data_IF_893101336472
#
_entry.id   IF_893101336472
#
_cell.length_a   1.000
_cell.length_b   1.000
_cell.length_c   1.000
_cell.angle_alpha   90.00
_cell.angle_beta   90.00
_cell.angle_gamma   90.00
#
_symmetry.space_group_name_H-M   'P 1'
#
loop_
_entity.id
_entity.type
_entity.pdbx_description
1 polymer ?
#
# COMPACT_ATOMS: atom_id res chain seq x y z
N UNK A 1 -10.92 3.41 4.35
CA UNK A 1 -10.09 1.92 4.16
C UNK A 1 -10.29 0.77 3.62
N UNK A 2 -11.50 0.49 4.25
CA UNK A 2 -12.14 -0.81 3.39
C UNK A 2 -12.02 -0.42 1.71
N UNK A 3 -12.96 0.47 1.15
CA UNK A 3 -13.21 0.27 -0.20
C UNK A 3 -11.42 0.71 -0.71
N UNK A 4 -10.68 1.40 -0.01
CA UNK A 4 -9.19 1.02 -0.80
C UNK A 4 -8.87 -0.40 -0.63
N UNK A 5 -8.89 -1.11 -0.04
CA UNK A 5 -8.44 -2.16 0.25
C UNK A 5 -9.39 -3.85 -0.90
N UNK A 6 -10.68 -3.10 -0.54
CA UNK A 6 -11.44 -3.43 -2.18
C UNK A 6 -11.42 -3.31 -3.49
N UNK A 7 -10.83 -1.94 -3.85
CA UNK A 7 -10.07 -1.61 -5.05
C UNK A 7 -8.72 -1.98 -5.36
N UNK A 8 -7.78 -2.36 -4.34
CA UNK A 8 -6.64 -3.15 -4.43
C UNK A 8 -6.62 -4.44 -4.65
N UNK A 9 -7.99 -5.36 -3.91
CA UNK A 9 -7.85 -6.77 -4.09
C UNK A 9 -8.89 -6.96 -5.24
N UNK A 10 -9.69 -5.91 -5.90
CA UNK A 10 -10.18 -5.94 -7.19
C UNK A 10 -9.22 -5.80 -8.42
N UNK A 11 -8.31 -4.77 -8.13
CA UNK A 11 -7.06 -4.50 -8.70
C UNK A 11 -6.34 -5.69 -9.00
N UNK A 12 -5.82 -6.19 -7.85
CA UNK A 12 -4.32 -7.50 -7.53
C UNK A 12 -5.40 -8.58 -9.00
N UNK A 13 -6.78 -8.76 -8.61
CA UNK A 13 -7.32 -9.99 -9.42
C UNK A 13 -7.57 -9.78 -10.63
N UNK A 14 -8.35 -8.83 -11.29
CA UNK A 14 -7.69 -8.20 -12.53
C UNK A 14 -6.52 -8.48 -13.07
N UNK A 15 -5.70 -7.84 -12.61
CA UNK A 15 -4.18 -7.67 -13.01
C UNK A 15 -3.53 -9.50 -13.07
N UNK A 16 -3.94 -10.28 -12.28
CA UNK A 16 -3.42 -11.43 -12.14
C UNK A 16 -3.89 -12.47 -13.49
N UNK A 17 -5.03 -12.69 -13.45
CA UNK A 17 -6.48 -12.99 -14.56
C UNK A 17 -5.64 -12.12 -16.00
N UNK A 18 -5.66 -11.09 -16.32
CA UNK A 18 -4.57 -10.72 -17.33
C UNK A 18 -3.23 -11.23 -17.48
N UNK A 19 -2.67 -11.59 -16.85
CA UNK A 19 -1.33 -11.82 -16.69
C UNK A 19 -1.26 -13.09 -17.03
N UNK A 20 -2.22 -13.67 -16.65
CA UNK A 20 -2.42 -15.31 -17.43
C UNK A 20 -3.53 -15.37 -18.30
N UNK A 21 -3.23 -14.68 -19.40
CA UNK A 21 -4.13 -14.07 -20.57
C UNK A 21 -5.10 -14.90 -20.06
N UNK A 22 -5.72 -14.78 -19.38
CA UNK A 22 -7.54 -15.32 -19.03
C UNK A 22 -8.38 -14.28 -19.75
N UNK A 23 -8.13 -13.17 -19.39
CA UNK A 23 -8.92 -11.88 -19.99
C UNK A 23 -7.99 -11.34 -20.97
N UNK A 24 -8.90 -10.36 -22.27
CA UNK A 24 -8.50 -9.87 -23.15
C UNK A 24 -8.39 -8.40 -22.72
N UNK A 25 -8.74 -7.91 -21.80
CA UNK A 25 -8.98 -6.56 -21.35
C UNK A 25 -7.79 -5.75 -21.65
N UNK A 26 -8.05 -4.23 -21.98
CA UNK A 26 -6.61 -3.35 -22.24
C UNK A 26 -5.84 -3.26 -20.31
N UNK A 27 -5.16 -2.69 -20.49
CA UNK A 27 -4.58 -2.38 -19.04
C UNK A 27 -5.21 -1.35 -18.47
N UNK A 28 -5.52 -0.48 -19.29
CA UNK A 28 -6.90 0.33 -18.86
C UNK A 28 -8.08 0.32 -17.89
N UNK A 29 -8.52 -0.74 -18.82
CA UNK A 29 -9.60 -1.39 -17.66
C UNK A 29 -9.06 -2.00 -16.57
N UNK A 30 -8.10 -2.85 -16.66
CA UNK A 30 -7.65 -3.80 -15.71
C UNK A 30 -7.56 -2.74 -14.47
N UNK A 31 -6.79 -1.76 -14.62
CA UNK A 31 -6.70 -0.56 -13.22
C UNK A 31 -7.89 0.44 -13.43
N UNK A 32 -9.61 0.40 -13.76
CA UNK A 32 -10.47 0.45 -13.49
C UNK A 32 -10.55 1.06 -11.70
N UNK A 33 -10.68 -0.07 -11.19
CA UNK A 33 -10.34 -0.23 -9.31
C UNK A 33 -9.39 0.97 -8.79
N UNK A 34 -8.24 1.19 -9.08
CA UNK A 34 -7.46 2.57 -9.40
C UNK A 34 -7.47 3.35 -8.81
N UNK A 35 -7.99 3.73 -10.42
CA UNK A 35 -8.42 5.03 -10.98
C UNK A 35 -9.77 5.54 -10.32
N UNK A 36 -10.80 4.57 -9.99
CA UNK A 36 -12.17 4.99 -8.84
C UNK A 36 -11.67 5.47 -7.68
N UNK A 37 -10.47 4.55 -6.82
CA UNK A 37 -9.83 5.34 -5.74
C UNK A 37 -9.24 6.88 -5.60
N UNK A 38 -8.27 6.74 -6.90
CA UNK A 38 -7.71 8.19 -6.75
C UNK A 38 -9.17 9.47 -7.56
N UNK A 39 -10.14 9.07 -8.35
CA UNK A 39 -11.07 10.17 -8.42
C UNK A 39 -11.72 10.39 -7.17
N UNK A 40 -12.21 9.55 -6.43
CA UNK A 40 -12.18 9.65 -5.01
C UNK A 40 -11.77 10.83 -4.19
N UNK A 41 -10.37 10.06 -4.17
CA UNK A 41 -9.60 11.37 -3.39
C UNK A 41 -9.13 12.76 -3.85
N UNK A 42 -9.27 13.09 -5.22
CA UNK A 42 -9.33 14.47 -5.82
C UNK A 42 -10.95 14.67 -5.92
N UNK A 43 -12.29 14.21 -5.58
CA UNK A 43 -13.66 14.80 -5.36
C UNK A 43 -13.83 15.22 -3.96
N UNK A 44 -12.85 14.36 -2.60
CA UNK A 44 -12.86 14.46 -1.30
C UNK A 44 -12.19 15.88 -1.12
N UNK A 45 -10.87 16.09 -1.70
CA UNK A 45 -10.32 17.42 -1.84
C UNK A 45 -10.52 18.60 -2.47
N UNK A 46 -11.33 18.22 -3.62
CA UNK A 46 -12.26 19.55 -4.27
C UNK A 46 -13.50 19.67 -3.46
N UNK A 47 -14.45 19.03 -2.56
CA UNK A 47 -15.00 19.61 -2.01
C UNK A 47 -14.37 19.88 -0.32
N UNK A 48 -13.52 19.49 0.02
CA UNK A 48 -12.44 20.12 1.41
C UNK A 48 -12.35 21.53 0.74
N UNK A 49 -11.56 21.71 -0.20
CA UNK A 49 -11.24 22.93 -0.73
C UNK A 49 -12.82 23.79 -1.14
N UNK A 50 -13.71 23.64 -1.60
CA UNK A 50 -14.58 24.68 -1.64
C UNK A 50 -15.52 24.93 -0.16
N UNK A 51 -15.09 24.05 0.90
CA UNK A 51 -15.91 23.96 1.83
C UNK A 51 -14.83 24.97 2.98
N UNK A 52 -13.33 24.98 2.72
CA UNK A 52 -12.34 25.60 2.98
C UNK A 52 -12.41 27.23 2.88
N UNK A 53 -12.58 27.35 1.35
CA UNK A 53 -12.93 28.51 0.63
C UNK A 53 -14.10 29.50 1.00
N UNK A 54 -15.08 28.54 1.37
CA UNK A 54 -16.42 29.32 2.15
C UNK A 54 -16.69 29.75 3.57
N UNK A 55 -15.71 29.04 3.77
CA UNK A 55 -15.80 29.39 5.58
C UNK A 55 -14.54 29.89 6.13
N UNK A 56 -14.27 31.23 5.84
CA UNK A 56 -12.98 32.07 6.39
C UNK A 56 -12.68 31.83 8.35
N UNK A 57 -13.80 31.43 9.14
CA UNK A 57 -13.64 31.32 10.45
C UNK A 57 -12.60 29.84 10.66
N UNK A 58 -12.65 29.06 9.49
CA UNK A 58 -11.31 27.66 9.46
C UNK A 58 -10.24 28.44 9.26
N UNK A 59 -9.60 29.23 8.83
CA UNK A 59 -8.49 29.86 8.72
C UNK A 59 -8.03 30.68 10.66
N UNK A 60 -8.71 30.80 11.12
CA UNK A 60 -8.40 31.49 12.64
C UNK A 60 -8.64 30.33 13.54
N UNK A 61 -8.50 29.08 13.41
CA UNK A 61 -8.70 28.04 13.62
C UNK A 61 -7.34 26.96 13.57
N UNK A 62 -5.89 27.22 13.73
CA UNK A 62 -4.77 26.42 13.74
C UNK A 62 -4.54 25.20 13.60
N UNK A 63 -5.86 24.61 13.70
CA UNK A 63 -5.74 22.74 13.63
C UNK A 63 -6.39 22.34 12.43
N UNK A 64 -7.14 23.15 11.80
CA UNK A 64 -8.06 22.92 10.73
C UNK A 64 -7.06 23.51 9.42
N UNK A 65 -6.17 23.97 9.88
CA UNK A 65 -5.23 24.29 8.74
C UNK A 65 -3.81 23.62 8.61
N UNK A 66 -3.75 23.14 9.63
CA UNK A 66 -2.72 21.42 9.78
C UNK A 66 -3.44 20.95 8.83
N UNK A 67 -5.03 20.11 9.01
CA UNK A 67 -5.47 19.15 8.40
C UNK A 67 -5.81 19.66 6.80
N UNK A 68 -6.06 20.79 6.58
CA UNK A 68 -6.28 21.00 4.80
C UNK A 68 -4.95 21.20 4.61
N UNK A 69 -3.95 21.19 4.59
CA UNK A 69 -2.23 21.40 4.31
C UNK A 69 -2.30 19.54 4.29
N UNK A 70 -2.06 18.97 5.48
CA UNK A 70 -2.21 17.28 5.10
C UNK A 70 -3.05 16.90 3.61
N UNK A 71 -4.18 17.04 3.68
CA UNK A 71 -5.53 16.70 2.90
C UNK A 71 -4.65 17.23 1.34
N UNK A 72 -3.73 18.48 1.34
CA UNK A 72 -3.09 18.87 -0.33
C UNK A 72 -1.87 17.99 0.12
N UNK A 73 -1.16 17.84 0.78
CA UNK A 73 -0.64 16.60 0.35
C UNK A 73 -0.45 15.38 -0.22
N UNK A 74 -1.57 14.84 0.59
CA UNK A 74 -2.23 13.54 0.31
C UNK A 74 -2.71 13.50 -0.79
N UNK A 75 -2.96 14.36 -1.78
CA UNK A 75 -3.59 14.81 -2.57
C UNK A 75 -2.84 14.85 -4.01
N UNK A 76 -1.29 16.00 -3.76
CA UNK A 76 -0.41 16.08 -4.38
C UNK A 76 1.05 14.35 -4.57
N UNK A 77 0.43 13.79 -3.19
CA UNK A 77 1.23 12.32 -3.81
C UNK A 77 -0.25 11.44 -4.60
N UNK A 78 -1.18 11.53 -4.49
CA UNK A 78 -2.27 10.83 -4.80
C UNK A 78 -2.14 11.02 -6.61
N UNK A 79 -1.84 12.19 -7.13
CA UNK A 79 -1.92 12.72 -8.32
C UNK A 79 -0.77 12.42 -9.08
N UNK A 80 0.31 12.23 -8.20
CA UNK A 80 1.79 11.97 -8.48
C UNK A 80 1.43 10.11 -9.22
N UNK A 81 1.15 9.49 -8.36
CA UNK A 81 0.34 8.02 -8.16
C UNK A 81 -0.30 7.82 -8.98
N UNK A 82 -0.96 8.44 -10.01
CA UNK A 82 -2.06 8.69 -10.73
C UNK A 82 -1.39 8.89 -12.20
N UNK A 83 -0.29 9.97 -12.27
CA UNK A 83 0.25 10.11 -13.34
C UNK A 83 1.42 8.98 -13.65
N UNK A 84 2.00 8.21 -12.38
CA UNK A 84 2.60 6.91 -12.91
C UNK A 84 1.66 5.55 -13.14
N UNK A 85 0.46 5.58 -13.06
CA UNK A 85 -0.54 4.34 -13.66
C UNK A 85 -0.87 4.70 -14.99
N UNK A 86 -0.81 5.74 -15.14
CA UNK A 86 -1.16 6.17 -16.86
C UNK A 86 0.14 5.96 -17.67
N UNK A 87 1.51 6.67 -16.95
CA UNK A 87 2.62 6.15 -17.98
C UNK A 87 2.90 4.70 -18.20
N UNK A 88 2.12 3.50 -16.91
CA UNK A 88 2.63 2.55 -16.27
C UNK A 88 1.19 1.76 -18.12
N UNK A 89 0.44 2.10 -17.59
CA UNK A 89 -0.87 2.14 -19.11
C UNK A 89 -0.37 2.37 -20.33
N UNK A 90 0.23 3.21 -20.76
CA UNK A 90 0.46 4.03 -22.07
C UNK A 90 1.85 3.16 -22.37
N UNK A 91 3.19 3.04 -21.84
CA UNK A 91 4.00 2.23 -21.66
C UNK A 91 3.20 0.48 -22.37
N UNK A 92 2.58 0.11 -20.93
CA UNK A 92 2.66 -1.56 -21.11
C UNK A 92 1.48 -1.31 -22.51
N UNK A 93 1.11 -0.58 -23.05
CA UNK A 93 0.08 -0.85 -24.46
C UNK A 93 1.01 -0.27 -25.99
N UNK A 94 1.66 0.44 -25.72
CA UNK A 94 2.94 1.44 -26.74
C UNK A 94 3.99 1.24 -27.32
N UNK A 95 4.70 0.81 -25.75
CA UNK A 95 5.85 0.17 -25.93
C UNK A 95 6.84 1.55 -26.22
N UNK A 96 6.58 2.43 -26.23
CA UNK A 96 7.11 3.70 -26.49
C UNK A 96 8.36 4.77 -25.90
N UNK A 97 7.91 3.85 -24.05
CA UNK A 97 8.92 5.12 -23.43
C UNK A 97 9.69 4.39 -22.31
N UNK A 98 11.25 4.88 -22.13
CA UNK A 98 11.98 4.17 -21.39
C UNK A 98 11.29 4.08 -19.77
N UNK A 99 11.35 3.08 -18.82
CA UNK A 99 10.76 2.54 -17.73
C UNK A 99 11.07 3.70 -16.96
N UNK A 100 12.54 4.07 -17.04
CA UNK A 100 13.22 4.85 -16.18
C UNK A 100 12.27 6.54 -15.94
N UNK A 101 11.51 6.81 -17.24
CA UNK A 101 10.84 7.96 -17.38
C UNK A 101 9.34 7.75 -16.81
N UNK A 102 8.80 6.59 -16.97
CA UNK A 102 8.03 5.61 -16.61
C UNK A 102 7.52 6.16 -15.26
N UNK A 103 9.01 5.61 -14.50
CA UNK A 103 8.61 5.91 -13.30
C UNK A 103 9.53 7.21 -12.42
N UNK A 104 9.34 8.56 -13.26
CA UNK A 104 9.79 9.49 -12.95
C UNK A 104 8.77 10.27 -11.50
N UNK A 105 7.84 10.51 -11.71
CA UNK A 105 6.83 10.47 -10.91
C UNK A 105 7.10 9.92 -9.89
N UNK A 106 7.42 8.67 -8.88
CA UNK A 106 7.48 7.96 -8.12
C UNK A 106 8.98 8.66 -7.49
N UNK A 107 9.58 8.77 -7.93
CA UNK A 107 11.27 9.50 -7.51
C UNK A 107 10.31 10.61 -7.60
N UNK A 108 9.78 11.66 -7.39
CA UNK A 108 9.27 13.15 -6.99
C UNK A 108 8.46 12.33 -5.70
N UNK A 109 7.80 11.76 -5.55
CA UNK A 109 6.58 11.07 -4.66
C UNK A 109 7.82 10.52 -3.48
N UNK A 110 8.42 10.06 -3.33
CA UNK A 110 9.83 9.71 -2.57
C UNK A 110 9.99 10.46 -1.54
N UNK A 111 10.39 11.98 -2.07
CA UNK A 111 11.29 12.82 -1.27
C UNK A 111 10.00 13.73 -0.78
N UNK A 112 9.00 13.45 -1.19
CA UNK A 112 7.65 14.46 -1.34
C UNK A 112 6.98 13.89 -0.28
N UNK A 113 7.10 12.25 0.40
CA UNK A 113 6.91 11.88 1.31
C UNK A 113 7.51 11.21 2.20
N UNK A 114 8.87 12.29 1.99
CA UNK A 114 9.67 11.89 3.62
C UNK A 114 9.29 13.55 3.93
N UNK A 115 9.26 14.10 3.09
CA UNK A 115 9.08 15.69 3.97
C UNK A 115 7.71 16.08 4.67
N UNK A 116 6.44 15.13 4.09
CA UNK A 116 4.83 14.47 4.50
C UNK A 116 5.41 14.06 5.97
N UNK A 117 6.18 13.24 6.22
CA UNK A 117 6.27 12.09 7.16
C UNK A 117 7.29 12.87 7.87
N UNK A 118 8.14 13.51 8.07
CA UNK A 118 8.61 14.61 9.46
C UNK A 118 7.61 15.66 9.64
N UNK A 119 6.89 16.44 8.36
CA UNK A 119 5.98 17.07 9.18
C UNK A 119 4.72 16.37 9.77
N UNK A 120 4.10 15.39 9.34
CA UNK A 120 3.02 14.87 9.79
C UNK A 120 3.37 13.97 11.62
N UNK A 121 5.19 13.45 11.43
CA UNK A 121 5.21 13.27 12.99
C UNK A 121 5.16 14.37 13.98
N UNK A 122 5.27 15.58 13.32
CA UNK A 122 5.49 17.31 14.38
C UNK A 122 3.64 16.56 14.71
N UNK A 123 2.85 16.59 13.97
CA UNK A 123 1.32 16.46 14.50
C UNK A 123 0.65 15.66 14.26
N UNK A 124 1.26 14.18 15.16
CA UNK A 124 0.69 13.41 15.35
C UNK A 124 -0.08 12.66 14.47
N UNK A 125 0.10 12.93 13.28
CA UNK A 125 -0.66 12.43 11.99
C UNK A 125 -0.14 10.54 11.23
N UNK A 126 -1.43 9.69 11.21
CA UNK A 126 -1.39 8.58 10.59
C UNK A 126 -0.60 9.01 9.32
N UNK A 127 0.38 7.89 8.90
CA UNK A 127 0.97 8.38 7.65
C UNK A 127 1.88 7.16 7.04
N UNK A 128 0.69 6.08 6.70
CA UNK A 128 0.98 4.29 6.19
C UNK A 128 1.61 5.04 5.09
N UNK A 129 1.06 5.41 3.84
CA UNK A 129 1.63 5.83 2.78
C UNK A 129 2.43 6.06 2.31
N UNK A 130 2.81 7.44 2.94
CA UNK A 130 3.88 7.77 2.83
C UNK A 130 5.01 7.45 3.51
N UNK A 131 5.43 6.89 4.61
CA UNK A 131 6.23 5.79 4.79
C UNK A 131 6.92 4.94 4.12
N UNK A 132 5.74 4.27 3.06
CA UNK A 132 5.54 3.35 2.56
C UNK A 132 6.62 3.87 1.47
N UNK A 133 5.76 4.96 0.92
CA UNK A 133 6.96 5.64 -0.21
C UNK A 133 7.70 6.01 0.30
N UNK A 134 8.39 6.28 0.82
CA UNK A 134 10.02 6.92 1.36
C UNK A 134 10.33 6.13 1.48
N UNK A 135 10.33 5.05 2.02
CA UNK A 135 11.44 3.44 2.54
C UNK A 135 11.46 3.10 1.23
N UNK A 136 10.72 2.90 0.04
CA UNK A 136 11.15 1.98 -1.02
C UNK A 136 11.49 2.62 -2.20
N UNK A 137 12.11 3.99 -2.34
CA UNK A 137 12.71 4.73 -3.43
C UNK A 137 13.61 4.13 -3.90
N UNK A 138 14.86 3.07 -3.28
CA UNK A 138 15.59 2.60 -3.32
C UNK A 138 14.73 1.45 -4.56
N UNK A 139 13.83 0.59 -4.20
CA UNK A 139 13.10 -0.77 -5.36
C UNK A 139 12.26 0.26 -6.33
N UNK A 140 12.12 1.71 -6.00
CA UNK A 140 11.38 1.76 -7.43
C UNK A 140 12.40 2.66 -7.98
N UNK A 141 13.63 2.78 -8.08
CA UNK A 141 15.06 2.89 -9.11
C UNK A 141 15.18 1.51 -9.67
N UNK A 142 15.24 0.58 -8.83
CA UNK A 142 16.10 -0.83 -9.19
C UNK A 142 15.04 -1.42 -9.87
N UNK A 143 13.80 -1.44 -9.63
CA UNK A 143 12.79 -1.88 -10.99
C UNK A 143 12.59 -1.24 -11.86
N UNK A 144 13.34 0.22 -12.20
CA UNK A 144 12.98 0.90 -13.55
C UNK A 144 14.22 0.27 -13.99
N UNK A 145 15.28 0.90 -13.31
CA UNK A 145 16.41 -0.01 -13.97
C UNK A 145 16.57 -1.54 -14.56
N UNK A 146 15.80 -1.86 -13.67
CA UNK A 146 15.88 -3.79 -14.29
C UNK A 146 14.83 -3.89 -15.50
N UNK A 147 13.59 -3.10 -15.19
CA UNK A 147 12.91 -3.46 -16.63
C UNK A 147 13.66 -2.35 -17.54
N UNK A 148 13.96 -1.86 -17.86
CA UNK A 148 15.02 -1.32 -18.46
C UNK A 148 16.27 -2.26 -18.96
N UNK A 149 16.01 -2.91 -18.71
CA UNK A 149 17.75 -4.22 -18.73
C UNK A 149 19.04 -3.12 -18.29
N UNK A 150 19.18 -2.41 -18.04
CA UNK A 150 20.16 -1.75 -17.79
C UNK A 150 21.34 -2.44 -16.61
N UNK A 151 20.42 -2.97 -15.54
CA UNK A 151 20.60 -4.02 -14.36
C UNK A 151 20.36 -5.30 -14.87
N UNK A 152 21.18 -6.40 -14.84
CA UNK A 152 21.05 -7.86 -14.99
C UNK A 152 20.73 -8.68 -13.41
N UNK A 153 20.59 -7.88 -12.28
CA UNK A 153 20.54 -8.54 -11.51
C UNK A 153 19.37 -9.32 -10.70
N UNK A 154 19.25 -10.35 -10.36
CA UNK A 154 17.91 -11.32 -10.23
C UNK A 154 17.08 -10.07 -9.21
N UNK A 155 15.48 -10.64 -9.55
CA UNK A 155 14.77 -10.22 -8.66
C UNK A 155 14.44 -10.01 -7.45
N UNK A 156 15.45 -10.87 -6.67
CA UNK A 156 15.32 -11.33 -5.53
C UNK A 156 16.56 -10.07 -4.88
N UNK A 157 17.20 -9.83 -5.48
CA UNK A 157 17.93 -8.44 -5.03
C UNK A 157 17.41 -6.95 -5.39
N UNK A 158 16.55 -6.96 -6.68
CA UNK A 158 15.90 -5.89 -7.01
C UNK A 158 14.68 -5.68 -5.56
N UNK A 159 13.74 -6.45 -5.37
CA UNK A 159 13.42 -6.70 -4.03
C UNK A 159 13.53 -6.22 -2.57
N UNK A 160 15.39 -6.24 -2.39
CA UNK A 160 15.58 -6.49 -1.55
C UNK A 160 15.02 -5.03 -0.55
N UNK A 161 14.67 -3.95 -0.53
CA UNK A 161 13.87 -3.10 0.37
C UNK A 161 12.48 -3.30 0.92
N UNK A 162 12.24 -4.38 0.00
CA UNK A 162 10.67 -4.81 0.36
C UNK A 162 10.92 -6.33 1.35
N UNK A 163 11.88 -6.69 1.35
CA UNK A 163 13.16 -8.00 2.20
C UNK A 163 12.52 -6.94 3.30
N UNK A 164 13.70 -6.25 3.54
CA UNK A 164 13.73 -5.56 4.81
C UNK A 164 12.57 -5.01 5.46
N UNK A 165 11.38 -4.58 4.68
CA UNK A 165 10.39 -4.69 5.38
C UNK A 165 9.75 -5.20 5.88
N UNK A 166 9.55 -6.37 5.21
CA UNK A 166 8.56 -7.65 5.45
C UNK A 166 9.32 -7.87 6.69
N UNK A 167 10.71 -7.77 6.93
CA UNK A 167 12.05 -8.93 7.87
C UNK A 167 10.91 -7.32 9.28
N UNK A 168 10.40 -6.53 9.36
CA UNK A 168 10.44 -5.65 10.18
C UNK A 168 9.45 -6.26 10.44
N UNK A 169 8.36 -6.05 9.76
CA UNK A 169 6.67 -6.74 9.93
C UNK A 169 6.81 -8.18 10.54
N UNK A 170 7.68 -9.27 9.75
CA UNK A 170 7.54 -10.26 11.12
C UNK A 170 8.23 -10.23 12.39
N UNK A 171 9.11 -9.15 12.54
CA UNK A 171 9.32 -9.01 14.46
C UNK A 171 8.77 -8.29 14.86
N UNK A 172 7.58 -7.11 14.81
CA UNK A 172 6.40 -7.00 14.78
C UNK A 172 5.77 -7.82 15.23
N UNK A 173 4.98 -8.77 14.46
CA UNK A 173 4.31 -10.33 14.50
C UNK A 173 4.58 -10.98 15.73
N UNK A 174 5.89 -11.40 15.59
CA UNK A 174 6.46 -12.17 16.90
C UNK A 174 6.58 -11.53 18.58
N UNK A 175 6.29 -10.17 18.01
CA UNK A 175 6.21 -9.30 19.35
C UNK A 175 4.78 -9.49 19.72
N UNK A 176 3.67 -9.71 18.70
CA UNK A 176 2.48 -9.60 19.52
C UNK A 176 2.41 -10.96 19.90
N UNK A 177 2.69 -12.01 19.17
CA UNK A 177 2.90 -13.57 19.84
C UNK A 177 3.58 -13.63 20.95
N UNK A 178 4.34 -13.12 21.38
CA UNK A 178 4.91 -13.25 22.64
C UNK A 178 4.27 -12.23 23.79
N UNK A 179 3.53 -11.18 23.41
CA UNK A 179 2.60 -10.24 24.08
C UNK A 179 1.58 -11.51 24.56
N UNK A 180 0.67 -11.87 23.61
CA UNK A 180 0.03 -13.00 23.65
C UNK A 180 -0.10 -14.00 24.48
N UNK A 181 0.88 -14.46 24.34
CA UNK A 181 1.68 -15.70 25.32
C UNK A 181 1.51 -15.54 26.58
N UNK A 182 2.66 -14.05 26.91
CA UNK A 182 3.03 -14.00 28.12
C UNK A 182 1.01 -13.15 28.91
N UNK A 183 0.28 -12.85 28.37
CA UNK A 183 -0.87 -12.27 28.68
C UNK A 183 -2.15 -13.63 28.80
N UNK A 184 -1.32 -15.05 28.31
CA UNK A 184 -2.49 -16.05 28.75
C UNK A 184 -1.51 -16.60 29.76
N UNK A 185 -0.32 -16.49 30.32
CA UNK A 185 -0.03 -16.62 31.29
C UNK A 185 -0.03 -15.93 33.09
N UNK A 186 -0.30 -14.65 32.67
CA UNK A 186 -0.67 -14.11 33.77
C UNK A 186 -2.21 -14.26 34.01
N UNK A 187 -2.72 -14.62 35.22
CA UNK A 187 -3.90 -15.13 35.56
C UNK A 187 -4.99 -13.87 36.33
N UNK A 188 -3.95 -12.57 36.26
CA UNK A 188 -4.77 -11.24 37.17
C UNK A 188 -5.36 -10.25 36.07
N UNK A 189 -5.22 -10.73 34.83
CA UNK A 189 -5.50 -9.87 33.69
C UNK A 189 -7.18 -10.08 33.08
N UNK A 190 -8.28 -9.33 32.96
CA UNK A 190 -9.21 -9.25 32.56
C UNK A 190 -9.35 -10.05 31.07
N UNK A 191 -10.16 -11.01 31.05
CA UNK A 191 -10.57 -12.02 29.81
C UNK A 191 -10.84 -10.88 28.84
N UNK A 192 -11.48 -10.16 28.66
CA UNK A 192 -11.51 -9.46 27.41
C UNK A 192 -9.96 -8.93 26.59
N UNK A 193 -9.33 -8.30 27.32
CA UNK A 193 -8.06 -7.75 27.16
C UNK A 193 -7.40 -8.72 26.61
N UNK A 194 -7.53 -9.98 26.96
CA UNK A 194 -6.17 -11.45 26.84
C UNK A 194 -6.79 -11.87 25.04
N UNK A 195 -8.38 -11.94 25.34
CA UNK A 195 -9.16 -11.99 23.74
C UNK A 195 -8.75 -11.20 22.46
N UNK A 196 -8.89 -9.51 22.88
CA UNK A 196 -8.03 -8.77 22.16
C UNK A 196 -6.63 -8.98 21.44
N UNK A 197 -5.59 -9.02 22.46
CA UNK A 197 -4.42 -9.36 22.33
C UNK A 197 -4.15 -10.81 21.59
N UNK A 198 -4.66 -11.67 21.47
CA UNK A 198 -4.89 -12.88 20.57
C UNK A 198 -5.32 -12.50 19.42
N UNK A 199 -6.64 -11.70 19.54
CA UNK A 199 -7.09 -11.52 18.01
C UNK A 199 -6.48 -10.59 17.26
N UNK A 200 -5.30 -9.80 18.04
CA UNK A 200 -4.60 -9.02 17.15
C UNK A 200 -3.17 -9.99 16.28
N UNK A 201 -2.79 -10.68 17.56
CA UNK A 201 -1.48 -11.52 16.82
C UNK A 201 -2.30 -12.50 15.84
N UNK A 202 -3.19 -12.68 15.93
CA UNK A 202 -4.05 -14.37 14.91
C UNK A 202 -4.37 -13.24 13.15
N UNK A 203 -4.35 -11.59 13.56
CA UNK A 203 -5.16 -11.19 12.68
C UNK A 203 -3.52 -10.58 11.70
N UNK A 204 -2.78 -10.39 12.59
CA UNK A 204 -0.95 -9.57 11.95
C UNK A 204 -0.45 -10.67 11.59
N UNK A 205 -0.38 -12.42 12.19
CA UNK A 205 0.08 -13.40 11.39
C UNK A 205 -0.78 -13.55 10.17
N UNK A 206 -2.03 -13.63 9.99
CA UNK A 206 -2.79 -13.76 8.48
C UNK A 206 -3.01 -12.59 7.74
N UNK A 207 -2.08 -11.56 7.95
CA UNK A 207 -2.18 -10.79 6.76
C UNK A 207 -0.46 -10.85 6.70
N UNK A 208 0.61 -10.90 7.32
CA UNK A 208 2.06 -10.81 7.17
C UNK A 208 2.72 -11.96 6.60
N UNK A 209 2.22 -13.46 6.98
CA UNK A 209 2.44 -14.61 6.54
C UNK A 209 2.16 -14.58 4.86
N UNK A 210 0.66 -14.46 4.75
CA UNK A 210 0.61 -14.41 3.61
C UNK A 210 1.24 -13.79 2.37
N UNK A 211 1.65 -12.19 2.99
CA UNK A 211 2.32 -11.06 1.95
C UNK A 211 3.86 -12.10 1.51
N UNK A 212 4.34 -12.36 2.72
CA UNK A 212 5.86 -12.72 2.83
C UNK A 212 5.47 -14.36 1.63
N UNK A 213 4.49 -14.95 2.15
CA UNK A 213 4.43 -15.65 0.92
C UNK A 213 3.91 -15.53 -0.83
N UNK A 214 3.28 -14.55 -0.74
CA UNK A 214 3.61 -13.35 -2.20
C UNK A 214 4.37 -13.78 -2.96
N UNK A 215 5.71 -12.19 -1.89
CA UNK A 215 6.49 -11.77 -2.58
C UNK A 215 7.69 -13.11 -2.94
N UNK A 216 7.83 -14.38 -2.08
CA UNK A 216 8.54 -15.30 -2.90
C UNK A 216 7.79 -15.75 -3.68
N UNK A 217 7.13 -15.61 -3.87
CA UNK A 217 6.60 -16.88 -5.08
C UNK A 217 6.61 -15.78 -6.12
N UNK A 218 6.22 -14.69 -6.09
CA UNK A 218 6.45 -13.29 -7.15
C UNK A 218 8.12 -13.36 -7.65
N UNK A 219 8.82 -13.14 -6.62
CA UNK A 219 10.59 -12.48 -7.22
C UNK A 219 10.77 -14.34 -7.91
N UNK A 220 9.89 -15.33 -7.32
CA UNK A 220 10.73 -16.57 -7.85
C UNK A 220 10.34 -17.26 -9.17
N UNK A 221 9.05 -16.60 -9.52
CA UNK A 221 8.41 -16.54 -10.93
C UNK A 221 9.15 -15.75 -11.45
N UNK A 222 9.35 -14.20 -11.24
CA UNK A 222 9.69 -13.09 -12.24
C UNK A 222 11.54 -13.75 -12.05
N UNK A 223 12.45 -14.59 -11.62
CA UNK A 223 13.64 -14.89 -12.17
C UNK A 223 13.65 -16.11 -12.51
N UNK A 224 12.51 -16.73 -13.09
CA UNK A 224 11.93 -18.00 -13.79
C UNK A 224 12.18 -19.08 -13.41
N UNK A 225 12.47 -19.08 -11.81
CA UNK A 225 12.37 -20.52 -11.54
C UNK A 225 11.45 -21.41 -10.91
N UNK A 226 10.23 -20.34 -11.21
CA UNK A 226 8.61 -21.31 -11.10
C UNK A 226 7.90 -21.06 -12.36
N UNK A 227 7.11 -22.24 -12.99
CA UNK A 227 6.29 -22.16 -13.67
C UNK A 227 5.21 -21.67 -13.48
N UNK A 228 4.69 -21.54 -12.05
CA UNK A 228 3.54 -21.33 -12.06
C UNK A 228 2.88 -20.22 -12.73
N UNK A 229 1.33 -20.20 -12.70
CA UNK A 229 0.57 -19.57 -13.10
C UNK A 229 0.58 -17.85 -11.95
N UNK A 230 -0.09 -16.77 -12.54
CA UNK A 230 -0.31 -15.82 -11.48
C UNK A 230 -0.94 -15.78 -11.15
N UNK A 231 -2.19 -16.69 -11.14
CA UNK A 231 -3.52 -16.35 -10.03
C UNK A 231 -2.67 -17.07 -8.54
N UNK A 232 -2.17 -18.28 -8.95
CA UNK A 232 -2.02 -18.89 -7.51
C UNK A 232 -1.12 -17.98 -6.99
N UNK A 233 -0.17 -17.29 -7.28
CA UNK A 233 1.05 -16.72 -7.14
C UNK A 233 0.42 -14.90 -6.33
N UNK A 234 -0.92 -14.94 -6.74
CA UNK A 234 -1.56 -13.64 -5.81
C UNK A 234 -2.86 -14.36 -5.07
N UNK A 235 -2.92 -15.16 -4.77
CA UNK A 235 -3.80 -16.32 -3.25
C UNK A 235 -3.44 -15.77 -2.13
N UNK A 236 -2.03 -15.71 -1.80
CA UNK A 236 -1.91 -15.23 -0.24
C UNK A 236 -2.07 -13.76 -0.18
N UNK A 237 -1.31 -12.77 -1.16
CA UNK A 237 -1.92 -11.39 -1.74
C UNK A 237 -3.64 -10.93 -0.64
N UNK A 238 -4.45 -11.76 -1.77
CA UNK A 238 -6.01 -11.66 -1.41
C UNK A 238 -6.37 -12.03 -0.15
N UNK A 239 -5.95 -13.21 0.20
CA UNK A 239 -6.06 -13.26 1.55
C UNK A 239 -5.38 -12.64 2.76
N UNK A 240 -4.01 -11.87 2.91
CA UNK A 240 -4.01 -11.04 3.49
C UNK A 240 -4.79 -9.60 3.14
N UNK A 241 -5.43 -8.94 1.96
CA UNK A 241 -6.31 -8.21 1.79
C UNK A 241 -8.18 -8.28 2.23
N UNK A 242 -8.26 -9.39 2.31
CA UNK A 242 -9.57 -9.80 2.90
C UNK A 242 -9.34 -9.90 4.20
N UNK A 243 -8.72 -10.10 4.94
CA UNK A 243 -8.39 -9.85 5.87
C UNK A 243 -7.78 -8.61 7.11
N UNK A 244 -7.62 -7.82 5.64
CA UNK A 244 -7.60 -6.35 6.02
C UNK A 244 -8.80 -5.19 6.10
N UNK A 245 -9.61 -5.83 5.37
CA UNK A 245 -11.17 -5.58 4.49
C UNK A 245 -11.83 -6.32 6.60
N UNK A 246 -11.43 -7.55 6.50
CA UNK A 246 -12.28 -7.75 7.82
C UNK A 246 -12.00 -6.60 9.24
N UNK A 247 -10.68 -6.52 9.34
CA UNK A 247 -10.30 -5.57 10.37
C UNK A 247 -11.13 -4.58 10.52
N UNK A 248 -11.15 -3.87 8.91
CA UNK A 248 -11.65 -2.07 9.24
C UNK A 248 -13.31 -2.29 9.62
N UNK A 249 -14.07 -3.48 9.87
CA UNK A 249 -15.33 -3.30 10.31
C UNK A 249 -15.07 -3.84 12.16
N UNK A 250 -14.06 -4.43 12.22
CA UNK A 250 -13.97 -4.59 13.75
C UNK A 250 -13.19 -3.41 14.50
N UNK A 251 -12.58 -2.20 13.43
CA UNK A 251 -12.54 -1.31 14.60
C UNK A 251 -13.79 -0.25 14.81
N UNK A 252 -15.01 -0.53 14.34
CA UNK A 252 -16.01 0.60 14.64
C UNK A 252 -16.92 -0.06 15.96
N UNK A 253 -16.50 -0.94 16.46
CA UNK A 253 -17.13 -1.30 17.94
C UNK A 253 -16.53 -0.72 19.34
N UNK A 254 -15.64 0.18 19.64
CA UNK A 254 -14.86 0.85 20.46
C UNK A 254 -15.80 2.53 20.87
N UNK A 255 -17.47 2.56 20.74
CA UNK A 255 -17.71 3.72 21.28
C UNK A 255 -17.48 3.49 22.81
N UNK A 256 -16.89 3.58 23.41
CA UNK A 256 -17.11 4.12 25.23
C UNK A 256 -16.41 5.07 25.65
#
# INVERSE_FOLDING_TARGET
KFLIYACLLLFSVLLSLRLDDKIQWSYWAVFAPIWLWKLMVIVGASVGTGVWARHPQYRAEGETCVEFKAMLIAVGIHLLLLMFEVLVCDRIERGTHFWLLVFMPLFFVSPVSVAACVWGFRHDRSLELEILCSVNILQFIFIALRLDEIIRWPWLVVCVPLWILMSFLCLVVLYYIVWSVLFLRSMDVIAEQRRTHITMAVSWMTIVVPLLTFEILLVHRLDGHNSFSFIPIFVPLWLSLITLMATTFGQKGGNH
#
